data_IF_351370794305
#
_entry.id   IF_351370794305
#
_cell.length_a   1.000
_cell.length_b   1.000
_cell.length_c   1.000
_cell.angle_alpha   90.00
_cell.angle_beta   90.00
_cell.angle_gamma   90.00
#
_symmetry.space_group_name_H-M   'P 1'
#
loop_
_entity.id
_entity.type
_entity.pdbx_description
1 polymer ?
#
# COMPACT_ATOMS: atom_id res chain seq x y z
N UNK A 1 33.29 37.34 -1.36
CA UNK A 1 32.73 36.09 -2.01
C UNK A 1 32.58 36.33 -3.48
N UNK A 2 32.65 35.87 -4.22
CA UNK A 2 32.48 36.14 -5.75
C UNK A 2 31.34 35.20 -6.30
N UNK A 3 30.44 35.41 -6.90
CA UNK A 3 29.07 35.13 -7.50
C UNK A 3 29.77 33.76 -7.96
N UNK A 4 30.68 33.18 -8.51
CA UNK A 4 30.76 32.10 -9.46
C UNK A 4 30.76 31.13 -7.68
N UNK A 5 31.76 31.55 -6.82
CA UNK A 5 31.86 30.45 -5.57
C UNK A 5 30.14 30.50 -5.27
N UNK A 6 29.23 30.97 -5.02
CA UNK A 6 27.66 31.01 -4.54
C UNK A 6 27.26 30.45 -5.55
N UNK A 7 27.14 30.16 -7.18
CA UNK A 7 27.36 29.13 -7.41
C UNK A 7 27.55 27.46 -7.59
N UNK A 8 28.59 27.19 -7.14
CA UNK A 8 28.88 26.23 -6.74
C UNK A 8 28.47 25.48 -5.54
N UNK A 9 27.87 26.35 -4.49
CA UNK A 9 27.20 25.56 -3.01
C UNK A 9 25.47 25.46 -3.64
N UNK A 10 25.13 25.51 -4.40
CA UNK A 10 24.14 25.10 -4.76
C UNK A 10 23.61 23.52 -4.59
N UNK A 11 24.35 23.03 -4.97
CA UNK A 11 24.68 21.06 -4.77
C UNK A 11 24.71 20.65 -3.31
N UNK A 12 25.28 21.55 -2.74
CA UNK A 12 25.68 21.69 -1.45
C UNK A 12 24.35 21.93 -0.30
N UNK A 13 23.77 22.60 -0.90
CA UNK A 13 22.74 23.30 -0.24
C UNK A 13 21.50 22.21 -0.57
N UNK A 14 21.57 21.68 -1.85
CA UNK A 14 20.05 20.95 -1.94
C UNK A 14 20.54 19.41 -1.67
N UNK A 15 22.03 19.00 -1.12
CA UNK A 15 22.04 17.89 -0.23
C UNK A 15 21.86 18.16 1.25
N UNK A 16 21.95 19.54 1.76
CA UNK A 16 21.67 20.02 3.32
C UNK A 16 22.79 19.46 4.10
N UNK A 17 24.29 19.83 3.18
CA UNK A 17 25.48 19.70 3.98
C UNK A 17 25.82 21.08 4.64
N UNK A 18 25.64 22.31 3.83
CA UNK A 18 26.02 23.63 4.30
C UNK A 18 25.60 23.67 5.52
N UNK A 19 26.69 24.50 6.42
CA UNK A 19 26.04 25.05 7.89
C UNK A 19 25.11 26.17 7.55
N UNK A 20 24.53 25.63 8.94
CA UNK A 20 23.12 27.25 8.83
C UNK A 20 23.32 28.77 8.54
N UNK A 21 25.16 29.35 8.55
CA UNK A 21 24.96 30.29 7.99
C UNK A 21 25.56 30.29 6.80
N UNK A 22 26.10 29.48 6.40
CA UNK A 22 26.40 29.31 4.99
C UNK A 22 25.20 29.49 4.08
N UNK A 23 24.06 28.12 4.46
CA UNK A 23 22.86 28.23 4.13
C UNK A 23 21.77 29.78 4.07
N UNK A 24 21.97 29.99 4.98
CA UNK A 24 21.19 31.54 5.28
C UNK A 24 22.04 32.33 4.15
N UNK A 25 22.64 32.39 3.64
CA UNK A 25 23.47 33.26 2.65
C UNK A 25 23.46 33.19 1.53
N UNK A 26 23.05 31.74 1.52
CA UNK A 26 22.62 31.06 0.03
C UNK A 26 21.24 31.24 -0.23
N UNK A 27 20.11 31.01 0.62
CA UNK A 27 19.20 31.65 0.70
C UNK A 27 18.67 32.90 0.09
N UNK A 28 19.30 33.96 0.26
CA UNK A 28 19.21 34.96 -0.14
C UNK A 28 19.50 35.16 -1.63
N UNK A 29 20.98 34.60 -2.06
CA UNK A 29 21.14 34.87 -3.15
C UNK A 29 20.22 33.72 -4.10
N UNK A 30 19.49 33.03 -3.50
CA UNK A 30 18.56 32.10 -3.91
C UNK A 30 17.27 32.96 -4.36
N UNK A 31 17.00 34.27 -3.94
CA UNK A 31 15.43 34.87 -4.04
C UNK A 31 16.31 36.10 -5.58
N UNK A 32 17.34 36.16 -5.92
CA UNK A 32 18.02 37.17 -6.61
C UNK A 32 18.73 36.11 -7.83
N UNK A 33 18.81 34.92 -7.89
CA UNK A 33 18.96 34.61 -9.34
C UNK A 33 18.29 33.30 -9.27
N UNK A 34 17.34 33.50 -10.72
CA UNK A 34 16.61 32.32 -11.10
C UNK A 34 17.69 31.10 -12.16
N UNK A 35 18.60 30.87 -11.92
CA UNK A 35 19.89 29.85 -12.20
C UNK A 35 19.55 28.78 -11.14
N UNK A 36 20.18 29.16 -10.29
CA UNK A 36 20.40 28.85 -8.70
C UNK A 36 18.71 28.11 -8.21
N UNK A 37 17.59 28.39 -8.10
CA UNK A 37 16.36 28.32 -8.11
C UNK A 37 16.24 27.18 -9.25
N UNK A 38 16.72 27.14 -10.04
CA UNK A 38 16.24 25.77 -11.19
C UNK A 38 17.13 24.77 -11.04
N UNK A 39 18.53 25.30 -10.49
CA UNK A 39 19.12 24.34 -10.20
C UNK A 39 19.29 23.26 -9.31
N UNK A 40 18.65 24.14 -7.69
CA UNK A 40 17.87 23.10 -6.55
C UNK A 40 16.89 22.23 -7.31
N UNK A 41 15.99 22.72 -7.80
CA UNK A 41 14.90 21.78 -8.68
C UNK A 41 15.01 20.75 -9.28
N UNK A 42 16.35 21.18 -9.99
CA UNK A 42 16.93 20.14 -10.93
C UNK A 42 17.47 18.79 -10.40
N UNK A 43 17.98 19.33 -8.92
CA UNK A 43 18.53 18.11 -7.80
C UNK A 43 17.91 17.72 -7.02
N UNK A 44 16.68 17.53 -7.40
CA UNK A 44 15.31 17.29 -6.26
C UNK A 44 15.85 15.79 -6.14
N UNK A 45 15.61 14.94 -7.86
CA UNK A 45 15.88 13.61 -8.11
C UNK A 45 17.17 12.55 -7.60
N UNK A 46 17.96 13.40 -8.26
CA UNK A 46 19.73 12.96 -7.62
C UNK A 46 19.83 13.12 -6.26
N UNK A 47 19.12 14.13 -5.59
CA UNK A 47 19.40 14.33 -3.49
C UNK A 47 18.72 12.95 -3.27
N UNK A 48 17.39 12.83 -3.71
CA UNK A 48 16.48 11.74 -3.23
C UNK A 48 16.97 10.48 -3.16
N UNK A 49 17.57 10.20 -4.58
CA UNK A 49 18.68 8.58 -4.72
C UNK A 49 19.54 8.42 -3.61
N UNK A 50 20.23 10.07 -3.02
CA UNK A 50 21.56 9.99 -2.73
C UNK A 50 20.98 9.11 -1.48
N UNK A 51 20.03 10.16 -1.14
CA UNK A 51 19.55 10.38 0.39
C UNK A 51 18.94 8.33 0.76
N UNK A 52 18.62 8.05 -0.28
CA UNK A 52 17.85 6.17 -0.13
C UNK A 52 19.48 5.69 -0.17
N UNK A 53 20.32 6.18 -1.07
CA UNK A 53 21.75 5.61 -0.81
C UNK A 53 22.25 5.28 0.53
N UNK A 54 22.36 6.64 1.23
CA UNK A 54 22.72 6.86 2.11
C UNK A 54 21.76 6.14 3.56
N UNK A 55 20.46 5.80 3.98
CA UNK A 55 19.78 5.19 4.45
C UNK A 55 20.10 3.67 4.16
N UNK A 56 20.63 3.16 3.34
CA UNK A 56 20.86 1.72 2.18
C UNK A 56 22.09 0.89 3.07
N UNK A 57 22.49 2.41 2.94
CA UNK A 57 24.27 1.81 3.13
C UNK A 57 24.63 2.00 3.95
N UNK A 58 25.76 1.32 5.08
CA UNK A 58 26.40 1.60 6.89
C UNK A 58 27.75 2.48 6.24
N UNK A 59 27.88 3.56 6.78
CA UNK A 59 29.18 4.60 6.66
C UNK A 59 30.30 4.04 6.36
N UNK A 60 30.75 2.52 6.81
CA UNK A 60 31.90 2.17 6.47
C UNK A 60 32.10 1.28 5.30
N UNK A 61 31.15 1.11 4.25
CA UNK A 61 31.13 0.32 3.37
C UNK A 61 31.62 1.14 2.38
N UNK A 62 32.65 1.06 1.69
CA UNK A 62 33.29 1.59 0.51
C UNK A 62 32.45 1.90 -1.00
N UNK A 63 32.00 2.78 -1.45
CA UNK A 63 30.96 3.10 -2.81
C UNK A 63 30.98 1.86 -3.43
N UNK A 64 32.05 0.94 -3.73
CA UNK A 64 32.44 0.13 -5.27
C UNK A 64 32.42 -1.06 -4.47
N UNK A 65 32.17 -1.29 -3.03
CA UNK A 65 32.40 -2.55 -2.28
C UNK A 65 31.73 -3.77 -3.32
N UNK A 66 31.74 -5.02 -3.62
CA UNK A 66 31.24 -5.88 -4.03
C UNK A 66 30.93 -6.86 -3.16
N UNK A 67 29.33 -7.26 -3.18
CA UNK A 67 28.65 -7.51 -1.93
C UNK A 67 29.19 -9.60 -2.20
N UNK A 68 29.56 -10.32 -1.37
CA UNK A 68 30.38 -11.12 -1.01
C UNK A 68 29.84 -12.16 -1.84
N UNK A 69 29.87 -13.19 -2.38
CA UNK A 69 29.46 -14.19 -3.52
C UNK A 69 28.02 -15.09 -2.18
N UNK A 70 28.19 -15.26 -1.32
CA UNK A 70 27.18 -16.03 -0.56
C UNK A 70 26.63 -14.79 0.14
N UNK A 71 26.22 -13.79 -0.30
CA UNK A 71 24.90 -13.26 0.11
C UNK A 71 24.36 -13.52 -0.88
N UNK A 72 24.44 -13.46 -1.88
CA UNK A 72 23.44 -13.72 -3.25
C UNK A 72 22.93 -15.08 -3.55
N UNK A 73 23.51 -16.00 -3.21
CA UNK A 73 23.44 -17.15 -2.51
C UNK A 73 22.08 -17.72 -1.80
N UNK A 74 22.49 -16.70 -0.48
CA UNK A 74 21.63 -16.89 0.52
C UNK A 74 20.19 -16.44 -0.11
N UNK A 75 20.21 -15.27 -0.99
CA UNK A 75 19.07 -13.75 -0.82
C UNK A 75 18.52 -14.90 -1.58
N UNK A 76 18.74 -15.42 -2.96
CA UNK A 76 18.26 -16.51 -3.62
C UNK A 76 17.80 -17.64 -3.23
N UNK A 77 18.10 -18.61 -2.22
CA UNK A 77 17.78 -19.41 -1.56
C UNK A 77 16.38 -19.42 -0.44
N UNK A 78 16.85 -18.03 0.04
CA UNK A 78 15.37 -17.06 0.95
C UNK A 78 13.84 -16.68 -0.24
N UNK A 79 14.43 -16.35 -1.33
CA UNK A 79 13.15 -15.97 -2.39
C UNK A 79 12.98 -17.46 -2.69
N UNK A 80 13.97 -18.52 -3.07
CA UNK A 80 13.60 -19.17 -3.52
C UNK A 80 11.69 -20.45 -2.31
N UNK A 81 12.60 -20.15 -1.20
CA UNK A 81 11.54 -20.59 -0.28
C UNK A 81 10.51 -20.33 -0.22
N UNK A 82 10.30 -18.56 0.06
CA UNK A 82 9.34 -17.37 -0.07
C UNK A 82 8.56 -18.40 -1.39
N UNK A 83 9.17 -18.23 -2.42
CA UNK A 83 8.23 -18.92 -3.79
C UNK A 83 7.61 -20.09 -3.56
N UNK A 84 8.34 -21.34 -3.15
CA UNK A 84 7.90 -22.62 -2.40
C UNK A 84 6.54 -22.34 -1.94
N UNK A 85 6.61 -22.10 -0.36
CA UNK A 85 5.44 -21.59 0.74
C UNK A 85 4.39 -21.06 -0.46
N UNK A 86 4.16 -19.83 -0.99
CA UNK A 86 3.73 -18.94 -1.48
C UNK A 86 2.69 -20.31 -2.70
N UNK A 87 3.20 -21.14 -3.71
CA UNK A 87 2.89 -21.85 -4.28
C UNK A 87 1.92 -23.33 -3.16
N UNK A 88 2.74 -23.47 -2.81
CA UNK A 88 1.79 -24.30 -1.39
C UNK A 88 0.77 -24.21 -1.19
N UNK A 89 0.67 -23.13 -0.84
CA UNK A 89 -0.29 -22.05 -0.24
C UNK A 89 -1.52 -22.06 -1.45
N UNK A 90 -1.44 -21.37 -2.58
CA UNK A 90 -2.11 -21.77 -3.66
C UNK A 90 -2.39 -22.82 -4.06
N UNK A 91 -1.76 -23.99 -4.47
CA UNK A 91 -2.14 -25.10 -4.52
C UNK A 91 -2.98 -25.69 -3.42
N UNK A 92 -3.29 -25.78 -2.01
CA UNK A 92 -3.97 -26.00 -1.53
C UNK A 92 -5.11 -25.23 -1.32
N UNK A 93 -5.23 -23.33 -1.72
CA UNK A 93 -6.74 -23.11 -2.40
C UNK A 93 -7.26 -23.86 -3.11
N UNK A 94 -6.21 -23.73 -4.62
CA UNK A 94 -7.31 -24.25 -5.57
C UNK A 94 -7.60 -25.73 -5.15
N UNK A 95 -6.97 -26.92 -4.63
CA UNK A 95 -7.48 -27.94 -3.51
C UNK A 95 -8.59 -27.73 -3.31
N UNK A 96 -8.87 -27.07 -2.14
CA UNK A 96 -10.08 -26.84 -1.15
C UNK A 96 -11.09 -26.07 -2.18
N UNK A 97 -10.75 -25.82 -3.38
CA UNK A 97 -12.19 -25.29 -4.52
C UNK A 97 -12.38 -26.12 -4.98
N UNK A 98 -11.52 -26.94 -5.57
CA UNK A 98 -11.83 -28.56 -6.48
C UNK A 98 -13.00 -28.90 -5.71
N UNK A 99 -12.28 -29.53 -4.25
CA UNK A 99 -13.11 -30.72 -3.10
C UNK A 99 -14.66 -29.44 -3.08
N UNK A 100 -14.51 -28.56 -2.73
CA UNK A 100 -16.02 -27.74 -2.55
C UNK A 100 -16.96 -27.90 -3.61
N UNK A 101 -16.37 -27.82 -4.97
CA UNK A 101 -17.09 -27.96 -6.20
C UNK A 101 -17.53 -29.23 -6.35
N UNK A 102 -16.80 -30.38 -6.17
CA UNK A 102 -17.25 -31.88 -6.09
C UNK A 102 -18.04 -32.30 -5.10
N UNK A 103 -18.16 -31.51 -3.73
CA UNK A 103 -19.06 -32.01 -2.25
C UNK A 103 -20.25 -31.68 -2.67
N UNK A 104 -20.29 -30.16 -3.43
CA UNK A 104 -21.26 -29.04 -3.71
C UNK A 104 -22.37 -29.24 -4.16
N UNK A 105 -22.90 -30.58 -5.05
CA UNK A 105 -23.86 -31.13 -5.70
C UNK A 105 -24.79 -31.36 -5.04
N UNK A 106 -24.36 -31.95 -3.96
CA UNK A 106 -25.39 -33.07 -3.07
C UNK A 106 -25.96 -32.11 -1.81
N UNK A 107 -25.83 -31.53 -1.94
CA UNK A 107 -26.02 -29.94 -0.62
C UNK A 107 -27.20 -28.84 -1.33
N UNK A 108 -26.78 -28.36 -2.58
CA UNK A 108 -27.81 -27.49 -3.30
C UNK A 108 -29.15 -28.30 -3.53
N UNK A 109 -28.89 -29.59 -3.88
CA UNK A 109 -30.26 -30.14 -4.02
C UNK A 109 -31.70 -30.20 -3.32
N UNK A 110 -30.73 -29.85 -1.89
CA UNK A 110 -31.67 -29.83 -0.67
C UNK A 110 -32.18 -28.91 -0.29
N UNK A 111 -31.36 -27.02 -0.49
CA UNK A 111 -32.29 -26.25 -0.71
C UNK A 111 -32.45 -25.49 -1.51
N UNK A 112 -33.79 -25.63 -2.41
CA UNK A 112 -34.69 -24.84 -3.20
C UNK A 112 -34.16 -23.18 -3.43
N UNK A 113 -32.76 -23.44 -4.30
CA UNK A 113 -32.26 -22.26 -4.76
C UNK A 113 -32.52 -21.54 -6.19
N UNK A 114 -34.04 -20.93 -5.86
CA UNK A 114 -34.79 -19.54 -7.59
C UNK A 114 -33.55 -18.97 -7.71
N UNK A 115 -32.86 -19.02 -8.67
CA UNK A 115 -32.38 -17.98 -9.05
C UNK A 115 -32.79 -16.62 -8.90
N UNK A 116 -32.32 -15.52 -8.36
CA UNK A 116 -32.65 -14.26 -8.35
C UNK A 116 -33.00 -12.95 -7.56
N UNK A 117 -32.73 -13.73 -5.81
CA UNK A 117 -33.04 -13.24 -4.68
C UNK A 117 -31.97 -13.53 -3.85
N UNK A 118 -30.82 -12.80 -3.45
CA UNK A 118 -30.05 -12.62 -2.40
C UNK A 118 -30.66 -12.44 -0.48
N UNK A 119 -30.87 -13.01 -0.17
CA UNK A 119 -31.27 -12.95 1.10
C UNK A 119 -30.04 -12.91 2.93
N UNK A 120 -29.95 -11.82 2.93
CA UNK A 120 -29.14 -11.86 4.17
C UNK A 120 -29.47 -11.59 5.47
N UNK A 121 -29.46 -12.14 6.71
CA UNK A 121 -29.42 -11.77 7.76
C UNK A 121 -28.26 -12.13 8.71
N UNK A 122 -28.59 -10.87 9.97
CA UNK A 122 -27.73 -10.80 11.07
C UNK A 122 -28.74 -10.26 12.29
N UNK A 123 -28.10 -11.09 13.28
CA UNK A 123 -28.36 -10.08 14.40
C UNK A 123 -27.11 -10.21 15.49
N UNK A 124 -27.18 -8.46 15.76
CA UNK A 124 -26.00 -7.94 16.55
C UNK A 124 -26.41 -8.51 18.57
N UNK A 125 -25.42 -9.47 19.19
CA UNK A 125 -25.65 -10.30 19.88
C UNK A 125 -25.85 -8.95 21.48
N UNK A 126 -24.89 -8.23 21.60
CA UNK A 126 -25.21 -6.95 21.91
C UNK A 126 -26.36 -6.00 22.31
N UNK A 127 -26.63 -5.59 21.44
CA UNK A 127 -27.79 -5.03 21.26
C UNK A 127 -29.25 -5.66 21.07
N UNK A 128 -29.26 -7.06 20.35
CA UNK A 128 -30.40 -7.82 20.42
C UNK A 128 -31.21 -7.37 19.22
N UNK A 129 -30.43 -6.60 18.18
CA UNK A 129 -31.26 -5.92 16.70
C UNK A 129 -31.05 -7.11 15.73
N UNK A 130 -31.69 -7.40 15.32
CA UNK A 130 -32.26 -8.23 13.79
C UNK A 130 -32.58 -7.47 12.71
N UNK A 131 -31.40 -7.48 11.78
CA UNK A 131 -31.72 -7.07 10.36
C UNK A 131 -31.96 -8.01 9.51
N UNK A 132 -32.32 -8.22 8.55
CA UNK A 132 -32.57 -8.55 7.05
C UNK A 132 -32.61 -8.16 5.96
N UNK A 133 -31.87 -8.00 5.41
CA UNK A 133 -31.13 -7.94 3.16
C UNK A 133 -31.91 -8.88 2.54
N UNK A 134 -33.38 -8.52 1.76
CA UNK A 134 -33.67 -9.12 0.73
C UNK A 134 -33.05 -8.32 -0.34
N UNK A 135 -32.57 -8.55 -1.51
CA UNK A 135 -31.99 -7.84 -2.41
C UNK A 135 -32.55 -8.86 -3.62
N UNK A 136 -33.10 -8.05 -4.84
CA UNK A 136 -33.40 -8.26 -6.00
C UNK A 136 -33.40 -7.71 -7.19
N UNK A 137 -31.89 -8.48 -7.81
CA UNK A 137 -31.39 -7.64 -9.10
C UNK A 137 -32.46 -7.51 -10.20
N UNK A 138 -32.48 -6.48 -10.67
CA UNK A 138 -32.90 -6.09 -12.04
C UNK A 138 -32.24 -5.84 -12.97
N UNK A 139 -32.12 -5.81 -14.54
CA UNK A 139 -31.36 -4.90 -15.25
C UNK A 139 -30.99 -3.45 -15.04
N UNK A 140 -32.03 -2.83 -14.88
CA UNK A 140 -31.70 -1.57 -14.06
C UNK A 140 -31.31 -0.74 -12.90
N UNK A 141 -30.81 -1.57 -12.23
CA UNK A 141 -30.54 -1.83 -10.50
C UNK A 141 -30.62 -2.66 -10.16
N UNK A 142 -30.80 -2.38 -8.22
CA UNK A 142 -31.08 -3.49 -7.29
C UNK A 142 -32.35 -3.10 -6.47
N UNK A 143 -33.55 -3.87 -6.61
CA UNK A 143 -34.51 -3.64 -5.39
C UNK A 143 -34.02 -4.32 -3.72
N UNK A 144 -33.97 -3.31 -2.48
CA UNK A 144 -33.18 -3.64 -1.45
C UNK A 144 -34.42 -3.48 -0.77
N UNK A 145 -34.86 -4.59 0.30
CA UNK A 145 -35.92 -4.58 1.40
C UNK A 145 -34.98 -4.97 2.55
N UNK A 146 -35.45 -3.99 3.39
CA UNK A 146 -34.57 -4.53 5.01
C UNK A 146 -35.40 -3.95 5.47
N UNK A 147 -35.58 -5.26 6.65
CA UNK A 147 -36.11 -5.57 7.98
C UNK A 147 -35.76 -5.51 8.92
N UNK A 148 -36.14 -4.66 9.61
CA UNK A 148 -35.22 -4.23 11.13
C UNK A 148 -36.19 -4.50 12.14
N UNK A 149 -35.56 -5.64 13.34
CA UNK A 149 -36.48 -5.40 14.35
C UNK A 149 -35.18 -5.02 15.95
N UNK A 150 -35.92 -4.16 16.67
CA UNK A 150 -35.19 -3.96 17.53
C UNK A 150 -36.24 -4.30 18.64
N UNK A 151 -35.60 -4.86 19.86
CA UNK A 151 -36.68 -5.31 21.06
C UNK A 151 -36.55 -3.72 22.04
N UNK A 152 -35.61 -3.14 21.87
CA UNK A 152 -36.31 -1.43 22.65
C UNK A 152 -37.17 -0.32 22.20
N UNK A 153 -37.67 -0.86 20.73
CA UNK A 153 -38.58 0.53 20.33
C UNK A 153 -38.18 1.49 19.34
N UNK A 154 -39.13 1.92 19.04
CA UNK A 154 -38.77 2.77 17.42
C UNK A 154 -37.78 3.75 18.26
N UNK A 155 -36.73 4.00 16.88
CA UNK A 155 -35.22 5.10 17.44
C UNK A 155 -35.72 5.96 15.98
N UNK A 156 -35.56 7.43 16.07
CA UNK A 156 -35.48 8.17 15.11
C UNK A 156 -33.82 8.59 14.56
N UNK A 157 -33.33 8.01 13.52
CA UNK A 157 -32.11 8.05 12.96
C UNK A 157 -32.25 9.98 12.82
N UNK A 158 -31.61 10.95 13.30
CA UNK A 158 -31.13 12.22 12.97
C UNK A 158 -29.75 12.16 12.19
#
# INVERSE_FOLDING_TARGET
MRSQERHRDVAAYALGVLDEADAFRFEDHLMECPRCAAHVTEFGPITRQLLLYRRSTPQFVHPMTKPGPRLLDRLLSEVGARHRAGRRRFLCAVAATVAFAVAGPGLVVLAGGGEGTLRIDATDARSGVWAQVTAEDYTSGSQLELKVKDGAGPRTCR
#
